data_IF_278092076489
#
_entry.id   IF_278092076489
#
_cell.length_a   1.000
_cell.length_b   1.000
_cell.length_c   1.000
_cell.angle_alpha   90.00
_cell.angle_beta   90.00
_cell.angle_gamma   90.00
#
_symmetry.space_group_name_H-M   'P 1'
#
loop_
_entity.id
_entity.type
_entity.pdbx_description
1 polymer ?
#
# COMPACT_ATOMS: atom_id res chain seq x y z
N UNK A 1 33.10 29.75 25.73
CA UNK A 1 33.72 28.99 27.09
C UNK A 1 33.13 28.45 28.29
N UNK A 2 31.72 28.01 28.43
CA UNK A 2 31.50 27.32 29.92
C UNK A 2 30.62 26.08 29.81
N UNK A 3 31.41 24.81 29.88
CA UNK A 3 30.57 23.46 30.64
C UNK A 3 30.90 23.99 32.02
N UNK A 4 29.98 22.78 32.35
CA UNK A 4 29.85 22.68 33.86
C UNK A 4 28.34 22.67 34.21
N UNK A 5 27.44 22.34 35.19
CA UNK A 5 26.94 20.74 34.91
C UNK A 5 25.84 20.62 35.83
N UNK A 6 25.00 19.55 35.77
CA UNK A 6 24.59 18.96 37.24
C UNK A 6 24.13 17.49 36.55
N UNK A 7 24.69 16.67 36.93
CA UNK A 7 24.80 15.79 38.59
C UNK A 7 23.42 15.24 38.50
N UNK A 8 23.03 14.22 37.84
CA UNK A 8 22.03 13.10 38.54
C UNK A 8 23.02 12.53 39.84
N UNK A 9 22.30 12.47 41.04
CA UNK A 9 23.13 11.60 42.01
C UNK A 9 22.04 10.83 42.01
N UNK A 10 22.15 9.40 42.43
CA UNK A 10 22.67 8.72 43.68
C UNK A 10 21.71 7.67 44.32
N UNK A 11 21.80 6.44 44.17
CA UNK A 11 21.31 6.00 45.44
C UNK A 11 22.18 4.40 44.88
N UNK A 12 22.79 3.66 45.94
CA UNK A 12 23.00 3.31 47.19
C UNK A 12 23.57 1.45 46.83
N UNK A 13 24.96 1.48 46.99
CA UNK A 13 25.80 0.58 47.29
C UNK A 13 25.07 -0.45 47.91
N UNK A 14 25.54 -1.85 47.84
CA UNK A 14 26.46 -3.57 49.01
C UNK A 14 26.90 -3.75 48.12
N UNK A 15 28.91 -3.59 48.25
CA UNK A 15 29.67 -4.80 48.03
C UNK A 15 28.85 -6.31 48.37
N UNK A 16 29.97 -6.92 47.26
CA UNK A 16 31.32 -7.57 47.53
C UNK A 16 32.17 -8.76 46.86
N UNK A 17 33.36 -7.94 46.37
CA UNK A 17 34.46 -7.99 45.41
C UNK A 17 34.73 -9.54 45.79
N UNK A 18 35.32 -10.48 45.21
CA UNK A 18 36.34 -11.61 45.46
C UNK A 18 35.92 -13.03 45.71
N UNK A 19 37.00 -13.48 45.18
CA UNK A 19 37.12 -15.16 44.90
C UNK A 19 36.41 -15.70 43.81
N UNK A 20 37.07 -16.17 42.84
CA UNK A 20 38.68 -17.25 42.52
C UNK A 20 37.80 -18.62 41.95
N UNK A 21 38.15 -18.46 41.24
CA UNK A 21 37.72 -20.25 40.41
C UNK A 21 37.85 -21.17 41.14
N UNK A 22 36.47 -22.02 40.44
CA UNK A 22 36.33 -23.36 40.96
C UNK A 22 35.04 -23.48 41.17
N UNK A 23 34.30 -23.85 39.78
CA UNK A 23 34.07 -25.92 39.87
C UNK A 23 33.65 -26.38 38.23
N UNK A 24 34.66 -26.82 37.50
CA UNK A 24 33.85 -27.56 36.56
C UNK A 24 33.23 -28.46 37.05
N UNK A 25 32.17 -29.14 36.05
CA UNK A 25 30.95 -30.28 35.77
C UNK A 25 30.21 -30.01 37.26
N UNK A 26 28.30 -29.38 36.63
CA UNK A 26 27.66 -30.32 37.22
C UNK A 26 26.27 -29.52 37.28
N UNK A 27 26.01 -29.56 35.41
CA UNK A 27 24.57 -28.92 35.45
C UNK A 27 24.56 -29.91 33.81
N UNK A 28 24.05 -31.18 33.12
CA UNK A 28 23.93 -30.89 32.04
C UNK A 28 22.93 -30.27 31.99
N UNK A 29 22.94 -29.34 31.00
CA UNK A 29 21.87 -28.44 30.08
C UNK A 29 21.37 -28.95 29.32
N UNK A 30 19.71 -29.17 29.60
CA UNK A 30 18.96 -30.22 29.19
C UNK A 30 19.26 -30.22 27.58
N UNK A 31 18.81 -31.63 27.07
CA UNK A 31 19.10 -31.94 25.43
C UNK A 31 17.81 -31.99 24.56
N UNK A 32 17.15 -30.81 25.09
CA UNK A 32 15.78 -30.77 24.25
C UNK A 32 16.06 -29.90 22.73
N UNK A 33 16.89 -28.97 22.44
CA UNK A 33 17.20 -27.93 21.34
C UNK A 33 17.77 -28.84 20.52
N UNK A 34 18.26 -30.04 20.34
CA UNK A 34 18.95 -30.27 19.29
C UNK A 34 17.82 -31.43 18.57
N UNK A 35 16.76 -31.84 19.75
CA UNK A 35 16.19 -32.81 18.74
C UNK A 35 15.13 -32.03 17.74
N UNK A 36 14.43 -30.47 18.89
CA UNK A 36 14.10 -29.69 17.96
C UNK A 36 14.72 -29.23 16.85
N UNK A 37 15.94 -29.46 16.19
CA UNK A 37 16.77 -28.77 15.35
C UNK A 37 16.85 -29.79 14.38
N UNK A 38 16.75 -31.14 15.23
CA UNK A 38 16.60 -32.08 14.01
C UNK A 38 15.32 -32.91 13.40
N UNK A 39 14.42 -32.38 14.02
CA UNK A 39 12.87 -32.29 13.74
C UNK A 39 12.42 -31.41 12.88
N UNK A 40 13.09 -30.40 13.13
CA UNK A 40 12.52 -28.89 11.91
C UNK A 40 13.81 -29.12 10.54
N UNK A 41 14.62 -29.98 10.81
CA UNK A 41 15.44 -30.69 9.31
C UNK A 41 14.39 -31.41 8.61
N UNK A 42 14.10 -32.30 9.55
CA UNK A 42 13.18 -33.57 8.87
C UNK A 42 11.81 -32.97 8.48
N UNK A 43 11.32 -31.62 9.16
CA UNK A 43 10.04 -31.54 8.66
C UNK A 43 10.36 -30.71 7.20
N UNK A 44 11.31 -29.76 7.23
CA UNK A 44 11.63 -29.10 6.07
C UNK A 44 12.27 -30.23 5.17
N UNK A 45 12.58 -31.10 4.90
CA UNK A 45 12.51 -32.36 4.31
C UNK A 45 11.38 -32.96 3.31
N UNK A 46 10.57 -33.14 4.47
CA UNK A 46 9.25 -33.98 4.19
C UNK A 46 8.13 -32.96 3.29
N UNK A 47 8.06 -31.64 3.98
CA UNK A 47 7.38 -30.81 3.44
C UNK A 47 7.97 -30.12 2.03
N UNK A 48 9.15 -30.15 1.65
CA UNK A 48 10.06 -30.03 0.63
C UNK A 48 8.94 -30.72 -0.73
N UNK A 49 8.88 -32.04 -0.62
CA UNK A 49 8.41 -32.62 -1.83
C UNK A 49 6.49 -32.20 -2.01
N UNK A 50 6.22 -31.64 -1.27
CA UNK A 50 4.72 -31.50 -0.68
C UNK A 50 4.21 -30.22 -1.28
N UNK A 51 4.96 -29.39 -0.93
CA UNK A 51 5.16 -28.07 -1.36
C UNK A 51 5.10 -27.90 -3.12
N UNK A 52 6.33 -28.36 -3.46
CA UNK A 52 6.16 -28.57 -5.37
C UNK A 52 4.90 -28.72 -5.43
N UNK A 53 4.44 -30.17 -5.71
CA UNK A 53 3.18 -30.64 -6.16
C UNK A 53 1.64 -29.50 -6.16
N UNK A 54 1.85 -28.39 -4.78
CA UNK A 54 0.82 -27.67 -4.30
C UNK A 54 1.69 -26.07 -5.23
N UNK A 55 2.59 -25.79 -5.17
CA UNK A 55 2.78 -24.64 -6.05
C UNK A 55 2.31 -24.92 -7.56
N UNK A 56 2.80 -25.78 -7.68
CA UNK A 56 3.14 -26.46 -9.59
C UNK A 56 1.05 -26.49 -9.81
N UNK A 57 0.20 -26.89 -8.58
CA UNK A 57 -1.02 -26.76 -8.71
C UNK A 57 -1.80 -25.21 -8.66
N UNK A 58 -1.18 -24.56 -7.90
CA UNK A 58 -1.45 -23.55 -7.72
C UNK A 58 -1.12 -22.33 -9.27
N UNK A 59 -0.03 -22.82 -9.60
CA UNK A 59 0.24 -22.02 -10.77
C UNK A 59 -0.47 -22.61 -12.22
N UNK A 60 -0.85 -23.71 -12.09
CA UNK A 60 -1.83 -24.42 -13.38
C UNK A 60 -3.37 -23.74 -12.90
N UNK A 61 -4.00 -23.45 -11.97
CA UNK A 61 -4.66 -23.18 -11.13
C UNK A 61 -5.25 -20.91 -11.64
N UNK A 62 -4.06 -21.12 -11.16
CA UNK A 62 -3.60 -19.19 -11.47
C UNK A 62 -3.45 -18.90 -13.14
N UNK A 63 -2.71 -20.14 -13.21
CA UNK A 63 -1.97 -19.59 -14.64
C UNK A 63 -3.06 -20.05 -16.13
N UNK A 64 -4.44 -20.33 -15.95
CA UNK A 64 -5.44 -19.84 -16.38
C UNK A 64 -5.85 -18.80 -16.30
N UNK A 65 -5.18 -17.62 -15.94
CA UNK A 65 -5.61 -16.22 -15.38
C UNK A 65 -4.45 -15.49 -15.30
N UNK A 66 -3.59 -15.78 -15.46
CA UNK A 66 -2.34 -14.67 -15.65
C UNK A 66 -0.54 -15.26 -16.31
N UNK A 67 0.12 -14.40 -16.70
CA UNK A 67 -0.33 -13.45 -17.99
C UNK A 67 -0.05 -14.14 -19.33
N UNK A 68 -0.30 -13.67 -20.78
CA UNK A 68 0.17 -14.42 -21.85
C UNK A 68 1.38 -14.22 -22.34
N UNK A 69 2.48 -15.12 -21.43
CA UNK A 69 3.67 -15.74 -22.10
C UNK A 69 3.22 -17.14 -22.77
N UNK A 70 3.08 -16.50 -23.98
CA UNK A 70 3.44 -18.09 -25.62
C UNK A 70 2.92 -19.38 -25.17
N UNK A 71 1.72 -19.21 -25.51
CA UNK A 71 0.97 -20.25 -25.90
C UNK A 71 0.29 -19.48 -27.35
N UNK A 72 0.44 -20.73 -28.59
CA UNK A 72 -0.39 -20.09 -29.87
C UNK A 72 -1.49 -21.05 -30.03
N UNK A 73 -2.93 -20.57 -29.85
CA UNK A 73 -3.86 -20.74 -29.89
C UNK A 73 -4.98 -19.68 -30.39
N UNK A 74 -4.97 -19.09 -31.38
CA UNK A 74 -6.38 -19.03 -32.23
C UNK A 74 -7.25 -17.34 -31.83
N UNK A 75 -8.21 -18.00 -30.54
CA UNK A 75 -9.34 -17.35 -30.57
C UNK A 75 -9.48 -16.14 -29.23
N UNK A 76 -8.91 -16.92 -28.27
CA UNK A 76 -9.01 -16.35 -26.71
C UNK A 76 -8.00 -15.20 -26.51
N UNK A 77 -6.54 -15.60 -27.30
CA UNK A 77 -5.85 -14.77 -27.36
C UNK A 77 -5.72 -13.02 -27.89
N UNK A 78 -7.19 -12.75 -28.78
CA UNK A 78 -7.04 -11.67 -29.34
C UNK A 78 -7.76 -10.89 -28.43
N UNK A 79 -8.52 -11.30 -27.26
CA UNK A 79 -9.52 -10.50 -26.64
C UNK A 79 -8.56 -10.02 -25.31
N UNK A 80 -7.52 -10.94 -24.63
CA UNK A 80 -7.00 -10.40 -23.49
C UNK A 80 -5.39 -9.23 -24.38
N UNK A 81 -5.04 -10.09 -25.57
CA UNK A 81 -3.91 -9.37 -25.95
C UNK A 81 -4.44 -7.81 -26.53
N UNK A 82 -5.78 -7.74 -26.68
CA UNK A 82 -6.22 -6.64 -27.19
C UNK A 82 -6.49 -5.67 -25.68
N UNK A 83 -6.77 -5.96 -24.88
CA UNK A 83 -6.86 -5.22 -23.34
C UNK A 83 -5.70 -4.55 -22.92
N UNK A 84 -4.46 -6.06 -23.12
CA UNK A 84 -3.20 -4.98 -22.83
C UNK A 84 -2.60 -3.85 -23.66
N UNK A 85 -2.82 -4.12 -25.03
CA UNK A 85 -2.37 -3.63 -26.30
C UNK A 85 -3.30 -2.08 -26.04
N UNK A 86 -4.58 -1.95 -25.51
CA UNK A 86 -5.63 -0.91 -25.82
C UNK A 86 -5.36 0.04 -24.32
N UNK A 87 -4.73 -0.75 -23.06
CA UNK A 87 -4.13 -0.26 -21.89
C UNK A 87 -2.96 0.64 -22.25
N UNK A 88 -1.87 -0.24 -22.93
CA UNK A 88 -0.76 0.52 -23.27
C UNK A 88 -0.74 1.61 -24.11
N UNK A 89 -1.96 1.60 -25.53
CA UNK A 89 -2.30 2.89 -26.27
C UNK A 89 -2.83 4.03 -25.51
N UNK A 90 -3.89 3.24 -24.87
CA UNK A 90 -4.45 4.45 -23.93
C UNK A 90 -3.71 5.24 -22.85
N UNK A 91 -2.70 4.70 -22.42
CA UNK A 91 -0.96 5.20 -21.47
C UNK A 91 -0.33 6.35 -22.58
N UNK A 92 0.00 5.74 -24.16
CA UNK A 92 0.88 6.55 -25.04
C UNK A 92 -0.05 7.48 -25.83
N UNK A 93 -1.39 7.56 -25.75
CA UNK A 93 -2.35 8.63 -26.10
C UNK A 93 -2.44 9.54 -24.83
N UNK A 94 -2.61 8.99 -23.81
CA UNK A 94 -2.41 10.27 -22.52
C UNK A 94 -1.46 10.83 -22.86
N UNK A 95 -0.09 10.36 -23.09
CA UNK A 95 0.89 11.28 -23.03
C UNK A 95 0.89 12.29 -23.73
N UNK A 96 0.25 11.95 -25.20
CA UNK A 96 0.23 12.69 -26.28
C UNK A 96 -1.04 13.40 -26.48
N UNK A 97 -1.65 13.52 -25.13
CA UNK A 97 -2.66 14.74 -25.29
C UNK A 97 -2.25 15.69 -24.51
N UNK A 98 -3.16 16.90 -24.86
CA UNK A 98 -3.16 18.21 -23.95
C UNK A 98 -3.88 18.26 -23.17
N UNK A 99 -3.36 19.16 -22.02
CA UNK A 99 -4.72 18.87 -20.68
C UNK A 99 -5.72 19.98 -21.06
N UNK A 100 -5.92 20.59 -22.41
CA UNK A 100 -7.16 21.20 -23.09
C UNK A 100 -8.09 20.58 -23.26
N UNK A 101 -7.53 18.83 -23.64
CA UNK A 101 -8.74 17.81 -24.07
C UNK A 101 -9.14 16.98 -22.98
N UNK A 102 -8.29 16.91 -21.90
CA UNK A 102 -8.65 16.06 -20.99
C UNK A 102 -9.22 16.56 -19.94
N UNK A 103 -9.58 18.00 -19.68
CA UNK A 103 -9.95 18.80 -18.87
C UNK A 103 -11.47 18.74 -18.91
N UNK A 104 -11.98 18.93 -17.96
CA UNK A 104 -13.39 19.41 -17.86
C UNK A 104 -13.60 20.64 -18.12
N UNK A 105 -14.42 20.91 -19.27
CA UNK A 105 -14.49 22.56 -19.43
C UNK A 105 -15.69 23.00 -18.48
N UNK A 106 -14.74 24.81 -18.16
CA UNK A 106 -15.40 25.38 -16.97
C UNK A 106 -16.66 25.61 -16.50
N UNK A 107 -17.29 25.40 -17.84
CA UNK A 107 -18.51 25.61 -17.64
C UNK A 107 -19.67 24.22 -17.11
N UNK A 108 -18.82 23.18 -16.91
CA UNK A 108 -19.44 21.62 -16.55
C UNK A 108 -18.68 21.57 -15.15
N UNK A 109 -17.86 22.64 -14.88
CA UNK A 109 -17.72 22.47 -13.10
C UNK A 109 -18.84 22.57 -12.22
N UNK A 110 -18.93 21.90 -11.50
CA UNK A 110 -19.87 22.35 -9.92
C UNK A 110 -18.89 23.72 -9.24
N UNK A 111 -19.92 24.86 -9.03
CA UNK A 111 -19.01 25.80 -8.20
C UNK A 111 -20.26 26.05 -7.28
N UNK A 112 -19.34 26.66 -6.38
CA UNK A 112 -19.74 27.32 -4.80
C UNK A 112 -19.59 28.32 -4.65
N UNK A 113 -20.07 29.49 -4.47
CA UNK A 113 -19.96 30.75 -3.47
C UNK A 113 -19.12 30.74 -2.53
N UNK A 114 -18.09 30.95 -1.60
CA UNK A 114 -17.95 31.54 -0.37
C UNK A 114 -18.46 31.71 0.73
N UNK A 115 -19.64 32.38 0.05
CA UNK A 115 -20.59 33.47 1.31
C UNK A 115 -22.08 32.42 1.51
N UNK A 116 -22.01 31.78 0.19
CA UNK A 116 -23.00 30.80 0.38
C UNK A 116 -23.85 29.30 1.77
N UNK A 117 -24.83 29.93 2.12
CA UNK A 117 -25.06 29.17 3.15
C UNK A 117 -25.38 27.51 2.40
N UNK A 118 -25.25 26.34 2.93
CA UNK A 118 -25.20 25.03 2.89
C UNK A 118 -26.86 24.72 2.99
N UNK A 119 -27.71 25.20 2.63
CA UNK A 119 -29.22 24.40 3.28
C UNK A 119 -29.61 23.48 2.57
N UNK A 120 -30.47 22.38 2.76
CA UNK A 120 -31.00 21.10 1.95
C UNK A 120 -31.01 21.21 0.52
N UNK A 121 -31.76 22.52 0.30
CA UNK A 121 -32.30 21.89 -1.14
C UNK A 121 -30.88 22.39 -1.83
N UNK A 122 -30.12 23.39 -1.39
CA UNK A 122 -28.71 23.82 -2.63
C UNK A 122 -28.03 22.25 -2.33
N UNK A 123 -28.01 21.51 -1.19
CA UNK A 123 -27.28 20.35 -1.10
C UNK A 123 -27.77 19.24 -1.90
N UNK A 124 -29.21 19.01 -1.91
CA UNK A 124 -29.90 18.96 -3.07
C UNK A 124 -29.27 18.79 -4.69
N UNK A 125 -29.39 19.84 -4.69
CA UNK A 125 -29.10 20.78 -6.14
C UNK A 125 -27.69 20.33 -6.51
N UNK A 126 -26.54 20.06 -5.67
CA UNK A 126 -25.67 19.81 -5.71
C UNK A 126 -25.33 18.66 -5.78
N UNK A 127 -25.89 17.61 -5.07
CA UNK A 127 -25.59 16.32 -4.89
C UNK A 127 -25.89 15.99 -6.38
N UNK A 128 -26.74 15.94 -7.06
CA UNK A 128 -27.45 15.26 -8.94
C UNK A 128 -26.23 15.60 -9.03
N UNK A 129 -25.37 16.73 -9.34
CA UNK A 129 -24.60 16.66 -10.34
C UNK A 129 -23.09 16.00 -10.30
N UNK A 130 -23.02 16.17 -8.40
CA UNK A 130 -21.61 15.12 -8.08
C UNK A 130 -21.97 13.79 -7.93
N UNK A 131 -23.18 13.00 -8.19
CA UNK A 131 -23.04 11.83 -8.31
C UNK A 131 -23.18 11.73 -9.44
N UNK A 132 -23.95 12.35 -10.91
CA UNK A 132 -23.46 12.26 -12.48
C UNK A 132 -21.90 11.71 -12.35
N UNK A 133 -21.58 12.84 -12.05
CA UNK A 133 -19.76 12.87 -12.31
C UNK A 133 -19.01 12.03 -11.51
N UNK A 134 -19.54 11.67 -10.55
CA UNK A 134 -18.84 10.86 -9.44
C UNK A 134 -17.52 11.31 -8.79
N UNK A 135 -17.52 12.75 -8.72
CA UNK A 135 -16.93 14.00 -8.44
C UNK A 135 -17.17 14.20 -6.55
N UNK A 136 -15.79 13.91 -6.13
CA UNK A 136 -15.77 14.53 -4.97
C UNK A 136 -15.86 15.62 -4.28
N UNK A 137 -14.97 16.62 -5.29
CA UNK A 137 -14.88 18.14 -5.07
C UNK A 137 -15.21 18.74 -5.82
N UNK A 138 -15.49 20.02 -5.50
CA UNK A 138 -16.11 21.14 -6.03
C UNK A 138 -15.60 22.64 -5.58
N UNK A 139 -15.15 23.26 -6.27
CA UNK A 139 -14.20 24.52 -6.58
C UNK A 139 -15.32 25.56 -6.11
N UNK A 140 -14.44 26.37 -4.85
CA UNK A 140 -15.11 27.45 -4.27
C UNK A 140 -14.11 28.69 -4.55
N UNK A 141 -15.93 29.89 -5.32
CA UNK A 141 -15.34 31.49 -5.41
C UNK A 141 -15.44 32.61 -4.72
N UNK A 142 -15.08 33.31 -5.39
CA UNK A 142 -15.32 34.61 -4.34
C UNK A 142 -16.31 35.09 -4.23
N UNK A 143 -17.52 35.75 -3.51
CA UNK A 143 -18.62 36.56 -4.16
C UNK A 143 -17.94 37.64 -5.26
N UNK A 144 -19.12 37.13 -6.35
CA UNK A 144 -18.99 38.56 -7.74
C UNK A 144 -18.27 38.51 -8.22
N UNK A 145 -17.07 37.65 -8.38
CA UNK A 145 -16.00 37.00 -9.01
C UNK A 145 -15.92 35.21 -9.58
N UNK A 146 -16.62 35.14 -10.23
CA UNK A 146 -16.97 33.46 -10.38
C UNK A 146 -15.61 33.06 -11.42
N UNK A 147 -14.74 33.48 -11.50
CA UNK A 147 -13.54 33.29 -12.10
C UNK A 147 -12.29 33.45 -11.73
N UNK A 148 -12.72 33.43 -10.29
CA UNK A 148 -11.81 33.67 -8.92
C UNK A 148 -11.92 32.86 -8.06
N UNK A 149 -10.97 31.94 -7.69
CA UNK A 149 -11.31 30.65 -6.75
C UNK A 149 -9.92 30.80 -5.82
N UNK A 150 -10.97 29.88 -4.79
CA UNK A 150 -10.51 30.53 -3.50
C UNK A 150 -9.83 28.91 -2.73
N UNK A 151 -10.28 28.18 -3.29
CA UNK A 151 -10.06 27.07 -2.90
C UNK A 151 -10.94 25.73 -3.20
N UNK A 152 -10.62 24.62 -3.05
CA UNK A 152 -11.38 23.25 -3.19
C UNK A 152 -11.89 22.60 -1.80
N UNK A 153 -13.11 22.16 -1.86
CA UNK A 153 -13.15 20.99 -1.23
C UNK A 153 -13.17 20.10 -1.33
#
# INVERSE_FOLDING_TARGET
MRRVACVQGERGDRQSQSSLGSVLNSEVIPQPLSVWHGLVCALMYLLAPVAYPTLRALDTLLGADAPCVHVQEGAARSRCANTELSILNGALELGAKSVVQLMTPMRDVVTLADDTVLDDGLTQYMYVPLECHSDSRFLVHEPGAPNVFSGCW
#
